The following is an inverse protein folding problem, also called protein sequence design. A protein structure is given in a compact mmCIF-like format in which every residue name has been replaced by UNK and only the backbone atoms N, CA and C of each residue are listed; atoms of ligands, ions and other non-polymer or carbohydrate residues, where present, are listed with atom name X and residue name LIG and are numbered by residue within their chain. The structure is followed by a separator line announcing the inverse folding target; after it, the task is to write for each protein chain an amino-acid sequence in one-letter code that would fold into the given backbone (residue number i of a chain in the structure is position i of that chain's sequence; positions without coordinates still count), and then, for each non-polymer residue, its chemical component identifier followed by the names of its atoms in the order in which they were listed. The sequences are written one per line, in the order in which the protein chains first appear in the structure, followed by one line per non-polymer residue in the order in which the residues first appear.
data_IF_178248000180
#
_entry.id   IF_178248000180
#
_cell.length_a   1.000
_cell.length_b   1.000
_cell.length_c   1.000
_cell.angle_alpha   90.00
_cell.angle_beta   90.00
_cell.angle_gamma   90.00
#
_symmetry.space_group_name_H-M   'P 1'
#
loop_
_entity.id
_entity.type
_entity.pdbx_description
1 polymer ?
#
# COMPACT_ATOMS: atom_id res chain seq x y z
N UNK A 1 -7.88 25.05 -6.51
CA UNK A 1 -8.11 24.06 -5.70
C UNK A 1 -7.48 22.81 -6.21
N UNK A 2 -7.51 21.38 -6.07
CA UNK A 2 -7.03 20.35 -6.44
C UNK A 2 -8.04 19.05 -6.09
N UNK A 3 -9.20 19.82 -6.80
CA UNK A 3 -10.10 18.54 -6.75
C UNK A 3 -10.36 16.72 -6.74
N UNK A 4 -8.92 16.52 -6.95
CA UNK A 4 -8.21 15.04 -6.95
C UNK A 4 -7.82 14.20 -5.98
N UNK A 5 -7.67 15.90 -4.33
CA UNK A 5 -6.99 14.21 -3.19
C UNK A 5 -8.07 14.79 -2.55
N UNK A 6 -8.36 13.52 -1.95
CA UNK A 6 -9.40 13.27 -0.66
C UNK A 6 -8.57 13.24 0.87
N UNK A 7 -9.02 13.83 2.30
CA UNK A 7 -8.05 13.86 3.28
C UNK A 7 -9.27 13.24 4.24
N UNK A 8 -8.29 12.81 4.98
CA UNK A 8 -9.30 12.62 6.30
C UNK A 8 -9.17 14.16 7.23
N UNK A 9 -10.56 14.22 7.94
CA UNK A 9 -11.34 15.28 8.14
C UNK A 9 -12.31 14.72 9.64
N UNK A 10 -11.96 16.04 10.66
CA UNK A 10 -12.47 15.41 11.58
C UNK A 10 -14.22 15.47 11.53
N UNK A 11 -14.50 16.42 11.03
CA UNK A 11 -16.47 16.46 10.65
C UNK A 11 -16.02 17.12 9.40
N UNK A 12 -17.76 16.17 8.68
CA UNK A 12 -18.41 16.75 7.54
C UNK A 12 -17.37 15.34 6.56
N UNK A 13 -16.81 14.39 7.08
CA UNK A 13 -15.95 13.23 6.10
C UNK A 13 -17.16 11.77 6.08
N UNK A 14 -17.14 10.89 5.55
CA UNK A 14 -17.70 10.18 4.52
C UNK A 14 -17.32 8.80 5.66
N UNK A 15 -17.88 8.31 6.28
CA UNK A 15 -17.31 6.84 7.10
C UNK A 15 -16.51 5.88 6.53
N UNK A 16 -15.06 5.64 7.17
CA UNK A 16 -14.26 4.88 6.30
C UNK A 16 -13.47 3.90 7.14
N UNK A 17 -13.99 2.84 7.17
CA UNK A 17 -12.82 1.92 7.95
C UNK A 17 -12.27 0.96 7.07
N UNK A 18 -10.43 1.00 7.57
CA UNK A 18 -9.73 -0.24 7.11
C UNK A 18 -8.89 -0.58 8.34
N UNK A 19 -9.04 -2.01 8.43
CA UNK A 19 -8.35 -2.64 9.18
C UNK A 19 -6.96 -3.13 8.40
N UNK A 20 -5.81 -3.28 9.13
CA UNK A 20 -4.28 -3.53 8.95
C UNK A 20 -3.51 -4.23 9.43
N UNK A 21 -3.08 -4.96 8.99
CA UNK A 21 -1.54 -5.92 9.74
C UNK A 21 -0.09 -5.97 8.81
N UNK A 22 0.90 -5.42 9.73
CA UNK A 22 2.31 -5.59 9.26
C UNK A 22 2.18 -7.28 9.12
N UNK A 23 2.41 -7.38 7.74
CA UNK A 23 2.87 -8.63 7.19
C UNK A 23 4.57 -8.40 7.63
N UNK A 24 4.97 -7.72 6.88
CA UNK A 24 6.66 -7.98 6.98
C UNK A 24 7.20 -6.54 6.82
N UNK A 25 8.13 -6.45 7.70
CA UNK A 25 8.84 -4.94 8.00
C UNK A 25 10.47 -4.79 7.13
N UNK A 26 10.57 -4.21 6.64
CA UNK A 26 12.17 -3.97 6.26
C UNK A 26 13.09 -3.27 6.77
N UNK A 27 13.55 -3.33 7.44
CA UNK A 27 15.11 -2.21 8.21
C UNK A 27 16.16 -2.69 7.30
N UNK A 28 16.69 -1.26 7.62
CA UNK A 28 18.21 -0.75 6.74
C UNK A 28 19.60 -1.93 7.80
N UNK A 29 20.23 -2.13 7.18
CA UNK A 29 21.59 -2.07 8.04
C UNK A 29 21.85 -1.09 9.20
N UNK A 30 21.48 -0.26 9.48
CA UNK A 30 21.18 1.01 10.36
C UNK A 30 20.54 0.87 11.43
N UNK A 31 19.23 -0.32 11.40
CA UNK A 31 18.14 -0.18 12.12
C UNK A 31 17.26 0.52 11.96
N UNK A 32 16.91 1.58 11.02
CA UNK A 32 16.38 2.04 10.29
C UNK A 32 14.91 1.60 9.45
N UNK A 33 13.78 1.72 10.03
CA UNK A 33 12.74 1.45 9.01
C UNK A 33 12.29 1.57 7.27
N UNK A 34 12.99 1.08 6.82
CA UNK A 34 12.56 1.25 4.97
C UNK A 34 11.02 1.20 4.15
N UNK A 35 10.67 0.33 4.79
CA UNK A 35 9.39 -0.35 3.66
C UNK A 35 8.37 -1.37 5.18
N UNK A 36 7.11 -1.50 4.72
CA UNK A 36 6.48 -2.51 5.29
C UNK A 36 5.62 -3.11 4.24
N UNK A 37 5.37 -4.25 3.99
CA UNK A 37 4.43 -5.00 3.45
C UNK A 37 3.10 -5.23 4.55
N UNK A 38 1.95 -4.85 4.14
CA UNK A 38 1.10 -4.80 5.06
C UNK A 38 -0.41 -5.30 4.01
N UNK A 39 -1.21 -6.37 4.76
CA UNK A 39 -2.45 -6.55 4.53
C UNK A 39 -3.62 -5.93 4.90
N UNK A 40 -4.40 -5.22 3.93
CA UNK A 40 -5.20 -4.13 4.12
C UNK A 40 -7.08 -4.84 4.09
N UNK A 41 -7.41 -4.73 4.71
CA UNK A 41 -8.81 -5.37 4.21
C UNK A 41 -9.70 -4.26 4.94
N UNK A 42 -10.89 -4.14 4.11
CA UNK A 42 -12.00 -3.10 3.56
C UNK A 42 -13.07 -3.47 4.10
N UNK A 43 -13.39 -2.90 5.55
CA UNK A 43 -14.85 -2.84 5.94
C UNK A 43 -15.89 -1.54 4.93
N UNK A 44 -15.31 -0.84 4.32
CA UNK A 44 -15.72 0.52 3.73
C UNK A 44 -15.06 0.32 2.23
N UNK A 45 -15.54 0.57 1.18
CA UNK A 45 -14.84 1.36 -0.27
C UNK A 45 -15.15 2.16 -0.51
N UNK A 46 -14.42 3.51 0.34
CA UNK A 46 -14.62 4.86 -0.19
C UNK A 46 -13.27 5.39 -1.43
N UNK A 47 -13.38 6.43 -2.29
CA UNK A 47 -12.54 6.83 -3.00
C UNK A 47 -10.77 6.96 -2.27
N UNK A 48 -10.36 6.18 -3.09
CA UNK A 48 -8.45 6.54 -2.26
C UNK A 48 -8.58 6.20 -0.73
N UNK A 49 -9.10 5.07 -0.67
CA UNK A 49 -9.39 5.10 1.44
C UNK A 49 -8.32 4.44 1.81
N UNK A 50 -7.56 3.45 1.10
CA UNK A 50 -6.08 3.02 1.68
C UNK A 50 -5.11 3.91 1.99
N UNK A 51 -4.77 4.47 0.14
CA UNK A 51 -3.63 5.48 0.04
C UNK A 51 -3.94 6.38 1.31
N UNK A 52 -5.47 7.21 1.51
CA UNK A 52 -5.72 8.33 2.08
C UNK A 52 -5.28 7.69 3.66
N UNK A 53 -5.71 6.46 3.79
CA UNK A 53 -5.31 6.21 5.46
C UNK A 53 -4.01 6.18 5.75
N UNK A 54 -3.46 5.81 4.65
CA UNK A 54 -2.03 4.96 5.03
C UNK A 54 -0.98 6.45 5.09
N UNK A 55 -1.70 7.60 4.26
CA UNK A 55 -1.05 8.61 4.46
C UNK A 55 -1.27 9.65 5.57
N UNK A 56 -2.56 9.40 6.00
CA UNK A 56 -3.25 10.14 7.27
C UNK A 56 -2.44 9.79 8.86
N UNK A 57 -1.43 8.41 8.11
CA UNK A 57 -0.78 7.57 9.38
C UNK A 57 0.57 7.67 9.70
N UNK A 58 0.79 8.45 8.48
CA UNK A 58 2.34 8.72 7.97
C UNK A 58 3.50 8.03 7.26
N UNK A 59 2.75 6.62 7.21
CA UNK A 59 2.86 5.64 6.04
C UNK A 59 2.68 5.44 4.60
N UNK A 60 2.57 6.54 4.09
CA UNK A 60 2.02 6.90 2.87
C UNK A 60 2.55 5.11 1.76
N UNK A 61 1.29 4.74 0.83
CA UNK A 61 2.22 3.65 -0.42
C UNK A 61 3.38 4.39 -1.01
N UNK A 62 4.09 2.94 -1.40
CA UNK A 62 5.35 3.31 -2.37
C UNK A 62 4.86 3.50 -3.31
N UNK A 63 5.36 5.13 -4.08
CA UNK A 63 4.61 5.12 -5.74
C UNK A 63 3.79 5.83 -5.43
N UNK A 64 2.61 6.05 -4.63
CA UNK A 64 1.95 7.34 -4.64
C UNK A 64 2.41 8.46 -5.17
N UNK A 65 1.84 9.12 -6.36
CA UNK A 65 2.11 10.28 -6.84
C UNK A 65 0.84 11.85 -6.47
N UNK A 66 -0.22 11.19 -5.54
CA UNK A 66 -1.34 11.98 -4.82
C UNK A 66 -0.36 11.93 -3.54
N UNK A 67 -0.59 11.24 -2.77
CA UNK A 67 -0.36 11.06 -1.10
C UNK A 67 1.15 10.81 -0.93
N UNK A 68 2.17 10.42 -1.54
CA UNK A 68 3.53 10.34 -0.76
C UNK A 68 4.11 11.40 -1.19
N UNK A 69 4.15 12.78 -1.01
CA UNK A 69 4.53 14.32 -1.18
C UNK A 69 6.02 13.89 -0.47
N UNK A 70 6.17 13.35 0.41
CA UNK A 70 7.91 12.71 1.16
C UNK A 70 8.01 11.97 1.60
N UNK A 71 7.44 10.49 1.21
CA UNK A 71 7.94 9.16 1.34
C UNK A 71 9.46 9.20 0.70
N UNK A 72 10.70 9.70 0.84
CA UNK A 72 11.99 9.83 0.08
C UNK A 72 12.51 8.27 0.68
N UNK A 73 12.76 7.05 -0.20
CA UNK A 73 13.70 6.04 0.50
C UNK A 73 14.78 7.00 1.32
N UNK A 74 15.37 6.23 1.75
CA UNK A 74 17.18 6.77 2.86
C UNK A 74 17.81 7.37 2.35
N UNK A 75 18.48 8.31 2.26
CA UNK A 75 19.36 8.27 1.11
C UNK A 75 20.50 7.43 0.88
N UNK A 76 20.70 6.12 1.75
CA UNK A 76 21.47 5.04 1.27
C UNK A 76 20.59 4.19 1.10
N UNK A 77 19.67 4.11 -0.28
CA UNK A 77 19.20 3.41 -0.45
C UNK A 77 19.93 2.69 -1.45
N UNK A 78 19.88 1.25 -1.86
CA UNK A 78 21.16 0.77 -3.09
C UNK A 78 20.01 1.23 -4.50
N UNK A 79 21.02 2.05 -5.02
CA UNK A 79 20.47 2.42 -6.38
C UNK A 79 19.56 1.13 -7.03
N UNK A 80 19.21 -0.04 -6.93
CA UNK A 80 18.22 -0.98 -7.96
C UNK A 80 16.94 -0.55 -7.31
N UNK A 81 16.51 -0.03 -5.44
CA UNK A 81 15.69 -0.14 -4.99
C UNK A 81 15.01 0.95 -5.71
N UNK A 82 16.20 1.99 -5.28
CA UNK A 82 15.53 3.51 -5.92
C UNK A 82 14.93 3.64 -7.08
N UNK A 83 15.64 3.06 -8.35
CA UNK A 83 14.77 2.51 -9.62
C UNK A 83 13.75 1.78 -9.78
N UNK A 84 13.83 0.57 -8.92
CA UNK A 84 12.38 -0.32 -9.04
C UNK A 84 11.15 0.85 -8.12
N UNK A 85 11.65 1.71 -7.59
CA UNK A 85 10.27 2.36 -6.50
C UNK A 85 10.06 3.43 -7.61
N UNK A 86 11.01 4.27 -8.43
CA UNK A 86 10.80 5.14 -9.62
C UNK A 86 9.90 4.62 -10.64
N UNK A 87 10.35 3.02 -11.13
CA UNK A 87 9.76 2.57 -11.98
C UNK A 87 8.40 1.78 -12.25
N UNK A 88 8.11 2.33 -10.76
CA UNK A 88 6.51 1.37 -10.48
C UNK A 88 5.23 2.08 -11.22
N UNK A 89 5.85 3.54 -11.84
CA UNK A 89 4.74 4.70 -12.10
C UNK A 89 3.28 4.89 -11.16
N UNK A 90 3.09 3.85 -9.97
CA UNK A 90 1.90 3.75 -9.40
C UNK A 90 2.00 3.45 -7.98
N UNK A 91 0.70 3.62 -7.38
CA UNK A 91 0.52 3.21 -6.13
C UNK A 91 1.08 1.65 -5.46
N UNK A 92 2.07 1.26 -5.02
CA UNK A 92 1.96 -0.24 -4.65
C UNK A 92 0.90 -1.04 -3.93
N UNK A 93 -0.24 -0.49 -4.70
CA UNK A 93 -1.37 -1.51 -4.00
C UNK A 93 -1.65 -2.61 -5.35
N UNK A 94 -2.07 -3.46 -4.45
CA UNK A 94 -3.09 -5.12 -4.58
C UNK A 94 -3.98 -5.33 -4.11
N UNK A 95 -4.97 -5.81 -4.97
CA UNK A 95 -6.76 -6.17 -4.77
C UNK A 95 -6.32 -8.20 -5.09
N UNK A 96 -5.21 -8.37 -4.05
CA UNK A 96 -5.05 -9.69 -3.56
C UNK A 96 -5.98 -10.89 -3.56
N UNK A 97 -7.27 -10.91 -2.68
CA UNK A 97 -8.44 -11.17 -2.88
C UNK A 97 -9.97 -10.75 -3.01
N UNK A 98 -10.45 -11.37 -3.04
CA UNK A 98 -12.32 -10.93 -3.41
C UNK A 98 -12.86 -11.78 -2.79
N UNK A 99 -13.55 -11.53 -1.95
CA UNK A 99 -14.97 -12.60 -1.76
C UNK A 99 -16.27 -12.18 -1.29
N UNK A 100 -17.20 -12.83 -1.73
CA UNK A 100 -18.73 -12.37 -1.26
C UNK A 100 -19.47 -13.62 -2.04
N UNK A 101 -20.92 -13.70 -1.17
CA UNK A 101 -21.69 -14.26 -1.41
C UNK A 101 -22.38 -14.39 -3.01
N UNK A 102 -22.34 -14.50 -3.83
CA UNK A 102 -23.17 -15.02 -4.67
C UNK A 102 -24.55 -14.46 -5.31
N UNK A 103 -24.80 -13.65 -6.00
CA UNK A 103 -25.97 -12.82 -5.81
C UNK A 103 -27.34 -13.59 -6.12
N UNK A 104 -27.40 -14.92 -6.92
CA UNK A 104 -28.42 -15.74 -7.49
C UNK A 104 -27.88 -17.00 -6.43
N UNK A 105 -26.90 -17.89 -6.42
CA UNK A 105 -26.38 -19.33 -5.71
C UNK A 105 -26.68 -19.22 -4.17
N UNK A 106 -26.51 -17.86 -3.43
CA UNK A 106 -26.44 -17.82 -1.94
C UNK A 106 -24.98 -18.53 -1.67
N UNK A 107 -23.68 -18.99 -2.82
CA UNK A 107 -22.76 -19.55 -2.34
C UNK A 107 -21.85 -18.54 -2.04
N UNK A 108 -20.81 -18.59 -0.99
CA UNK A 108 -19.47 -17.66 -0.76
C UNK A 108 -19.01 -18.46 -2.12
N UNK A 109 -18.00 -17.09 -2.75
CA UNK A 109 -17.06 -17.62 -3.41
C UNK A 109 -16.13 -16.48 -2.77
N UNK A 110 -14.43 -16.99 -3.63
CA UNK A 110 -13.78 -16.69 -3.58
C UNK A 110 -12.35 -16.26 -4.56
N UNK A 111 -12.29 -15.41 -4.85
CA UNK A 111 -11.09 -14.99 -5.77
C UNK A 111 -9.76 -14.61 -5.18
N UNK A 112 -8.94 -14.52 -6.14
CA UNK A 112 -7.39 -14.97 -5.91
C UNK A 112 -6.34 -14.03 -7.17
N UNK A 113 -5.86 -12.77 -7.04
CA UNK A 113 -5.02 -12.28 -8.36
C UNK A 113 -3.15 -13.00 -7.62
N UNK A 114 -2.46 -12.96 -8.45
CA UNK A 114 -1.11 -13.06 -7.87
C UNK A 114 -0.52 -11.83 -7.56
N UNK A 115 0.19 -11.43 -7.34
CA UNK A 115 1.24 -10.43 -7.19
C UNK A 115 1.75 -9.93 -8.20
N UNK A 116 1.28 -8.71 -9.16
CA UNK A 116 2.02 -8.19 -10.17
C UNK A 116 3.31 -8.16 -10.42
N UNK A 117 4.40 -8.59 -11.80
CA UNK A 117 5.51 -8.29 -11.22
C UNK A 117 5.93 -7.29 -10.83
N UNK A 118 6.18 -6.11 -11.44
CA UNK A 118 6.00 -5.47 -10.88
C UNK A 118 6.81 -4.98 -9.02
N UNK A 119 5.35 -5.24 -8.50
CA UNK A 119 5.68 -5.27 -6.49
C UNK A 119 6.10 -6.44 -6.85
N UNK A 120 6.05 -7.53 -6.50
CA UNK A 120 6.64 -8.58 -6.53
C UNK A 120 8.35 -8.55 -6.79
N UNK A 121 9.06 -8.19 -8.23
CA UNK A 121 10.12 -7.02 -8.49
C UNK A 121 10.84 -6.35 -6.73
N UNK A 122 9.84 -5.63 -6.54
CA UNK A 122 10.20 -4.62 -5.37
C UNK A 122 10.04 -5.36 -4.17
N UNK A 123 9.51 -6.27 -4.04
CA UNK A 123 9.24 -7.04 -2.66
C UNK A 123 11.08 -7.85 -2.80
N UNK A 124 11.36 -8.84 -3.60
CA UNK A 124 12.37 -9.62 -3.74
C UNK A 124 13.47 -8.23 -3.82
N UNK A 125 13.60 -7.38 -4.24
CA UNK A 125 14.65 -6.35 -3.55
C UNK A 125 14.63 -5.77 -2.26
N UNK A 126 13.39 -5.94 -1.86
CA UNK A 126 12.93 -5.52 -0.61
C UNK A 126 13.87 -6.34 0.49
N UNK A 127 13.63 -7.70 0.47
CA UNK A 127 13.95 -8.88 0.93
C UNK A 127 15.48 -8.95 0.77
N UNK A 128 15.93 -8.59 -0.27
CA UNK A 128 17.68 -8.99 -0.37
C UNK A 128 17.99 -7.81 0.60
N UNK A 129 17.96 -6.66 0.43
CA UNK A 129 18.51 -5.52 0.99
C UNK A 129 18.03 -5.12 2.46
N UNK A 130 17.16 -5.61 2.72
CA UNK A 130 16.00 -5.17 4.49
C UNK A 130 16.53 -6.63 5.23
N UNK A 131 16.55 -6.16 6.18
CA UNK A 131 16.33 -7.36 7.78
C UNK A 131 15.39 -7.09 7.84
N UNK A 132 14.70 -8.49 7.93
CA UNK A 132 12.92 -8.69 8.49
C UNK A 132 13.24 -8.87 10.17
#
# INVERSE_FOLDING_TARGET
MNRKKMAVVEQGGKHAVTHYHTQTAYWSAQGTPIAAKIICQLETGRTHQVRVHMAHKGTALIGDPLYARAARLPSKTPQALAHAVSGLGRQALHAAELGFIHPITGEFLKFSSALPYDLKHLEDLLERHGQT
#
